data_IF_315480601477
#
_entry.id   IF_315480601477
#
_cell.length_a   1.000
_cell.length_b   1.000
_cell.length_c   1.000
_cell.angle_alpha   90.00
_cell.angle_beta   90.00
_cell.angle_gamma   90.00
#
_symmetry.space_group_name_H-M   'P 1'
#
loop_
_entity.id
_entity.type
_entity.pdbx_description
1 polymer ?
#
# COMPACT_ATOMS: atom_id res chain seq x y z
N UNK A 1 21.94 -6.27 -2.75
CA UNK A 1 20.95 -6.79 -1.29
C UNK A 1 20.06 -7.99 -1.30
N UNK A 2 20.51 -9.26 -0.69
CA UNK A 2 19.89 -10.81 -1.22
C UNK A 2 18.23 -10.40 -0.18
N UNK A 3 17.11 -11.61 -0.86
CA UNK A 3 15.83 -11.04 -0.23
C UNK A 3 15.88 -10.89 1.34
N UNK A 4 16.39 -11.70 2.22
CA UNK A 4 16.57 -11.96 3.88
C UNK A 4 16.88 -10.22 3.93
N UNK A 5 18.04 -9.80 3.51
CA UNK A 5 18.13 -8.35 3.55
C UNK A 5 17.30 -7.16 3.45
N UNK A 6 16.94 -7.35 2.23
CA UNK A 6 15.54 -6.72 1.78
C UNK A 6 14.32 -6.89 2.40
N UNK A 7 13.99 -7.90 2.80
CA UNK A 7 12.89 -8.34 3.45
C UNK A 7 12.77 -7.28 5.13
N UNK A 8 14.22 -7.74 5.82
CA UNK A 8 14.84 -7.04 6.87
C UNK A 8 14.50 -5.14 6.71
N UNK A 9 14.95 -5.01 6.06
CA UNK A 9 15.08 -3.42 5.91
C UNK A 9 13.61 -3.46 5.22
N UNK A 10 13.15 -3.67 4.52
CA UNK A 10 11.51 -3.01 4.39
C UNK A 10 10.97 -3.27 5.66
N UNK A 11 10.70 -4.34 6.17
CA UNK A 11 10.27 -4.31 7.68
C UNK A 11 10.54 -3.42 8.58
N UNK A 12 12.04 -2.65 8.88
CA UNK A 12 11.79 -1.72 9.46
C UNK A 12 11.40 -0.69 9.00
N UNK A 13 11.20 -0.27 8.17
CA UNK A 13 10.98 0.91 7.49
C UNK A 13 9.40 0.57 7.54
N UNK A 14 8.45 0.08 7.25
CA UNK A 14 7.16 -0.15 7.71
C UNK A 14 6.76 -0.08 9.03
N UNK A 15 7.93 -0.75 10.26
CA UNK A 15 7.24 -0.59 11.67
C UNK A 15 7.77 0.77 11.57
N UNK A 16 8.65 1.66 10.88
CA UNK A 16 8.74 3.18 11.21
C UNK A 16 7.71 3.99 11.11
N UNK A 17 6.96 4.40 11.84
CA UNK A 17 5.54 4.86 11.55
C UNK A 17 5.71 6.25 10.56
N UNK A 18 6.40 7.08 11.00
CA UNK A 18 6.96 8.40 10.09
C UNK A 18 7.67 8.20 9.04
N UNK A 19 8.82 6.93 8.53
CA UNK A 19 8.68 6.86 7.65
C UNK A 19 7.91 6.41 6.71
N UNK A 20 6.80 4.91 7.11
CA UNK A 20 6.11 4.65 6.13
C UNK A 20 5.23 6.04 6.13
N UNK A 21 4.62 6.44 7.08
CA UNK A 21 3.58 7.73 6.94
C UNK A 21 3.74 8.52 5.61
N UNK A 22 4.80 8.79 5.73
CA UNK A 22 5.93 9.55 4.39
C UNK A 22 5.37 9.09 2.93
N UNK A 23 5.53 7.58 2.86
CA UNK A 23 5.82 7.04 1.35
C UNK A 23 4.25 6.89 1.16
N UNK A 24 3.29 6.79 2.24
CA UNK A 24 1.94 6.24 1.91
C UNK A 24 1.56 7.52 1.40
N UNK A 25 1.66 9.10 1.86
CA UNK A 25 0.94 10.38 1.72
C UNK A 25 1.38 10.77 0.48
N UNK A 26 2.53 10.16 0.20
CA UNK A 26 3.21 10.87 -1.01
C UNK A 26 2.46 10.12 -2.20
N UNK A 27 2.21 8.49 -2.56
CA UNK A 27 1.90 7.79 -3.42
C UNK A 27 0.47 7.82 -3.21
N UNK A 28 -0.69 8.51 -2.03
CA UNK A 28 -2.10 8.87 -2.06
C UNK A 28 -2.25 10.40 -2.63
N UNK A 29 -1.00 11.41 -2.68
CA UNK A 29 -1.50 12.30 -3.02
C UNK A 29 -1.31 12.46 -4.73
N UNK A 30 -0.30 11.15 -5.49
CA UNK A 30 -0.20 11.16 -6.94
C UNK A 30 -1.14 10.73 -7.06
N UNK A 31 -2.17 9.89 -6.70
CA UNK A 31 -3.54 9.20 -7.62
C UNK A 31 -4.89 10.00 -6.64
N UNK A 32 -4.49 10.97 -5.66
CA UNK A 32 -5.70 11.61 -5.64
C UNK A 32 -5.76 13.24 -5.61
N UNK A 33 -5.86 12.94 -7.51
CA UNK A 33 -5.51 14.33 -8.37
C UNK A 33 -6.31 15.25 -7.77
N UNK A 34 -7.86 15.14 -7.36
CA UNK A 34 -9.15 16.03 -6.97
C UNK A 34 -9.00 16.33 -5.61
N UNK A 35 -8.07 16.02 -5.18
CA UNK A 35 -7.52 16.34 -3.30
C UNK A 35 -9.06 16.18 -2.41
N UNK A 36 -9.72 14.98 -2.74
CA UNK A 36 -10.97 14.74 -2.02
C UNK A 36 -11.02 13.84 -1.01
N UNK A 37 -9.76 13.51 -0.54
CA UNK A 37 -9.12 13.02 0.80
C UNK A 37 -9.70 11.51 0.76
N UNK A 38 -10.48 11.08 -0.12
CA UNK A 38 -10.37 9.72 -0.46
C UNK A 38 -9.80 9.41 -2.23
N UNK A 39 -9.69 7.72 -1.89
CA UNK A 39 -9.17 7.39 -3.36
C UNK A 39 -10.50 5.90 -4.02
N UNK A 40 -10.51 5.37 -5.03
CA UNK A 40 -11.50 4.20 -5.36
C UNK A 40 -10.61 3.63 -5.70
N UNK A 41 -11.54 1.81 -6.13
CA UNK A 41 -10.52 0.93 -6.26
C UNK A 41 -9.45 1.39 -7.07
N UNK A 42 -9.73 1.55 -8.24
CA UNK A 42 -8.49 1.72 -9.47
C UNK A 42 -7.17 2.94 -9.01
N UNK A 43 -7.68 3.57 -8.14
CA UNK A 43 -6.36 4.64 -7.24
C UNK A 43 -6.32 3.90 -6.76
N UNK A 44 -6.64 3.07 -5.38
CA UNK A 44 -5.93 2.02 -4.53
C UNK A 44 -4.91 1.13 -5.53
N UNK A 45 -5.18 0.29 -6.55
CA UNK A 45 -4.32 -0.45 -6.96
C UNK A 45 -3.29 0.25 -7.66
N UNK A 46 -3.00 1.82 -8.50
CA UNK A 46 -2.27 2.39 -8.54
C UNK A 46 -1.14 2.36 -7.81
N UNK A 47 -2.04 2.91 -6.54
CA UNK A 47 -1.27 3.33 -4.91
C UNK A 47 -0.44 2.31 -4.73
N UNK A 48 -1.05 1.04 -4.90
CA UNK A 48 -0.38 -0.11 -4.03
C UNK A 48 0.77 -0.76 -4.63
N UNK A 49 0.69 -0.07 -6.31
CA UNK A 49 1.81 -0.51 -7.24
C UNK A 49 2.77 0.08 -6.73
N UNK A 50 2.87 1.77 -7.09
CA UNK A 50 3.84 3.28 -6.56
C UNK A 50 4.28 2.41 -5.30
N UNK A 51 3.47 2.50 -4.36
CA UNK A 51 4.28 2.16 -3.11
C UNK A 51 5.71 0.73 -3.16
N UNK A 52 4.94 -0.58 -3.87
CA UNK A 52 5.97 -1.52 -4.07
C UNK A 52 7.31 -1.13 -4.39
N UNK A 53 6.90 -0.55 -5.51
CA UNK A 53 8.36 0.12 -6.69
C UNK A 53 9.00 1.20 -5.83
N UNK A 54 8.61 1.89 -5.09
CA UNK A 54 9.36 2.65 -3.87
C UNK A 54 9.88 1.99 -2.98
N UNK A 55 9.45 0.68 -2.90
CA UNK A 55 10.06 -0.09 -1.69
C UNK A 55 11.26 -1.52 -2.59
N UNK A 56 11.05 -0.84 -4.02
CA UNK A 56 11.87 -1.64 -4.97
C UNK A 56 11.47 -3.50 -4.48
N UNK A 57 10.30 -3.96 -4.59
CA UNK A 57 10.03 -4.78 -4.77
C UNK A 57 9.17 -5.14 -5.71
N UNK A 58 8.79 -6.26 -6.28
CA UNK A 58 8.03 -6.69 -7.44
C UNK A 58 6.12 -5.95 -7.51
N UNK A 59 5.64 -5.98 -8.55
CA UNK A 59 4.47 -5.52 -8.69
C UNK A 59 3.44 -6.71 -7.78
N UNK A 60 2.50 -5.87 -6.62
CA UNK A 60 1.42 -6.89 -6.07
C UNK A 60 0.95 -7.51 -6.88
N UNK A 61 0.18 -8.67 -6.54
CA UNK A 61 -0.73 -9.51 -7.41
C UNK A 61 -2.19 -8.41 -7.75
N UNK A 62 -3.33 -9.05 -8.43
CA UNK A 62 -4.12 -8.02 -8.54
C UNK A 62 -5.45 -8.91 -7.18
N UNK A 63 -4.89 -10.10 -7.37
CA UNK A 63 -5.91 -10.64 -6.91
C UNK A 63 -5.90 -10.50 -5.05
N UNK A 64 -4.59 -10.01 -4.81
CA UNK A 64 -4.07 -9.85 -3.07
C UNK A 64 -4.34 -8.39 -3.59
N UNK A 65 -4.18 -7.37 -3.96
CA UNK A 65 -4.80 -6.25 -3.82
C UNK A 65 -6.42 -6.20 -3.72
N UNK A 66 -7.13 -6.99 -4.62
CA UNK A 66 -8.41 -7.30 -4.16
C UNK A 66 -8.88 -7.67 -3.26
N UNK A 67 -8.22 -8.72 -2.92
CA UNK A 67 -8.83 -9.16 -1.33
C UNK A 67 -8.52 -8.14 -0.14
N UNK A 68 -7.51 -7.42 -0.16
CA UNK A 68 -7.30 -6.52 0.70
C UNK A 68 -8.34 -5.24 0.62
N UNK A 69 -8.87 -5.00 -0.25
CA UNK A 69 -9.50 -4.47 -0.89
C UNK A 69 -10.99 -4.62 -0.67
N UNK A 70 -11.45 -5.55 -0.41
CA UNK A 70 -12.15 -6.53 0.00
C UNK A 70 -12.46 -6.29 1.39
N UNK A 71 -11.74 -6.35 2.23
CA UNK A 71 -11.88 -6.28 3.77
C UNK A 71 -12.06 -4.68 4.37
N UNK A 72 -10.96 -4.47 3.32
CA UNK A 72 -11.50 -2.33 3.87
C UNK A 72 -12.39 -1.89 3.49
N UNK A 73 -13.66 -2.28 2.64
CA UNK A 73 -14.99 -1.63 2.06
C UNK A 73 -15.46 -2.23 3.14
N UNK A 74 -15.79 -2.79 3.78
CA UNK A 74 -16.30 -2.82 5.10
C UNK A 74 -18.18 -2.37 5.02
N UNK A 75 -17.70 -1.30 4.76
CA UNK A 75 -19.52 -0.36 4.65
C UNK A 75 -19.55 -0.30 3.32
N UNK A 76 -19.03 -0.69 1.63
CA UNK A 76 -19.50 -0.51 1.01
C UNK A 76 -19.69 0.34 0.46
N UNK A 77 -18.95 2.10 0.50
CA UNK A 77 -18.76 3.16 0.01
C UNK A 77 -18.36 3.11 -0.92
N UNK A 78 -17.23 2.13 -1.36
CA UNK A 78 -16.71 2.25 -2.57
C UNK A 78 -15.15 3.19 -2.85
N UNK A 79 -15.06 4.07 -1.68
CA UNK A 79 -14.13 5.40 -1.19
C UNK A 79 -13.23 4.48 -0.16
N UNK A 80 -11.88 5.04 -0.22
CA UNK A 80 -10.66 4.73 1.18
C UNK A 80 -10.08 5.63 1.00
N UNK A 81 -10.22 5.93 2.49
CA UNK A 81 -9.26 7.40 2.93
C UNK A 81 -7.83 7.03 3.57
N UNK A 82 -7.67 8.11 3.97
CA UNK A 82 -5.86 7.55 4.40
C UNK A 82 -5.38 7.08 5.16
N UNK A 83 -6.22 6.95 6.36
CA UNK A 83 -5.86 6.10 7.15
C UNK A 83 -6.43 4.60 7.21
N UNK A 84 -7.40 4.63 6.44
CA UNK A 84 -7.62 3.27 5.40
C UNK A 84 -6.54 2.37 4.79
N UNK A 85 -6.10 3.42 3.75
CA UNK A 85 -5.21 3.43 2.77
C UNK A 85 -3.83 2.79 3.33
N UNK A 86 -3.39 3.32 4.61
CA UNK A 86 -2.23 3.53 5.23
C UNK A 86 -2.15 1.72 5.42
N UNK A 87 -2.98 1.31 6.57
CA UNK A 87 -3.33 0.40 6.71
C UNK A 87 -3.54 -0.82 6.07
N UNK A 88 -3.70 -0.55 4.74
CA UNK A 88 -3.40 -1.71 3.68
C UNK A 88 -2.18 -1.91 3.08
N UNK A 89 -1.84 -0.69 2.38
CA UNK A 89 -0.34 -0.67 1.49
C UNK A 89 0.11 -1.68 2.68
N UNK A 90 0.43 -1.15 4.08
CA UNK A 90 1.17 -2.10 5.22
C UNK A 90 0.92 -4.03 4.86
N UNK A 91 -0.70 -4.02 4.78
CA UNK A 91 -1.10 -5.86 4.62
C UNK A 91 -0.27 -5.99 3.36
N UNK A 92 -0.73 -5.15 2.32
CA UNK A 92 -0.43 -5.67 1.20
C UNK A 92 1.69 -5.72 1.01
N UNK A 93 2.27 -4.73 1.74
CA UNK A 93 3.83 -5.28 1.56
C UNK A 93 4.07 -6.62 2.17
N UNK A 94 3.34 -6.45 3.62
CA UNK A 94 3.85 -7.77 4.20
C UNK A 94 3.51 -9.29 3.71
N UNK A 95 2.45 -9.14 3.08
CA UNK A 95 1.89 -10.09 2.23
C UNK A 95 3.37 -11.00 0.73
N UNK A 96 3.31 -9.38 0.39
CA UNK A 96 5.05 -10.00 -0.75
C UNK A 96 6.00 -9.93 0.34
N UNK A 97 6.30 -9.95 1.24
CA UNK A 97 7.58 -10.48 2.10
C UNK A 97 7.20 -11.68 2.19
N UNK A 98 5.90 -12.02 2.56
CA UNK A 98 5.26 -13.35 2.93
C UNK A 98 6.41 -14.97 1.84
N UNK A 99 6.16 -14.15 0.35
CA UNK A 99 6.54 -14.79 -0.88
C UNK A 99 7.27 -14.63 -1.07
N UNK A 100 8.58 -14.14 -0.46
CA UNK A 100 10.15 -13.60 -0.61
C UNK A 100 10.79 -15.04 -0.20
#
# INVERSE_FOLDING_TARGET
>A
MDDAELKKHILAMINDDTTFSQIAQEAFNSVDTDHSGSIDKAEFKECAIQVAKGFGLENPEEESIEEIYKKLDSDGNGDIDFAEFKKYVKEIILKILEQM
#
